data_IF_352013734195
#
_entry.id   IF_352013734195
#
_cell.length_a   1.000
_cell.length_b   1.000
_cell.length_c   1.000
_cell.angle_alpha   90.00
_cell.angle_beta   90.00
_cell.angle_gamma   90.00
#
_symmetry.space_group_name_H-M   'P 1'
#
loop_
_entity.id
_entity.type
_entity.pdbx_description
1 polymer ?
#
# COMPACT_ATOMS: atom_id res chain seq x y z
N UNK A 1 -69.53 44.97 -33.91
CA UNK A 1 -67.69 45.02 -34.17
C UNK A 1 -67.40 44.28 -33.41
N UNK A 2 -66.37 43.31 -33.58
CA UNK A 2 -65.74 42.44 -33.27
C UNK A 2 -64.56 42.55 -31.77
N UNK A 3 -65.22 41.61 -30.82
CA UNK A 3 -63.80 41.17 -30.64
C UNK A 3 -64.34 40.04 -29.08
N UNK A 4 -63.86 38.64 -29.15
CA UNK A 4 -63.87 37.78 -28.50
C UNK A 4 -63.19 37.62 -27.31
N UNK A 5 -63.05 37.22 -26.04
CA UNK A 5 -62.06 36.91 -25.15
C UNK A 5 -62.48 36.06 -24.17
N UNK A 6 -62.43 34.91 -23.68
CA UNK A 6 -62.99 33.96 -23.06
C UNK A 6 -61.84 33.59 -22.14
N UNK A 7 -61.68 34.14 -20.93
CA UNK A 7 -61.06 32.87 -19.99
C UNK A 7 -61.59 31.65 -19.57
N UNK A 8 -60.84 30.87 -19.31
CA UNK A 8 -61.18 29.13 -19.49
C UNK A 8 -59.94 28.82 -17.65
N UNK A 9 -60.16 28.44 -16.67
CA UNK A 9 -59.19 27.69 -15.79
C UNK A 9 -59.16 26.59 -16.37
N UNK A 10 -58.30 25.74 -16.51
CA UNK A 10 -57.90 23.84 -16.72
C UNK A 10 -56.98 23.84 -15.62
N UNK A 11 -56.92 23.16 -14.52
CA UNK A 11 -56.34 22.27 -13.74
C UNK A 11 -56.15 20.82 -14.46
N UNK A 12 -54.81 21.00 -14.32
CA UNK A 12 -54.20 19.26 -15.15
C UNK A 12 -53.22 18.64 -13.95
N UNK A 13 -53.43 17.70 -13.64
CA UNK A 13 -52.47 17.11 -12.94
C UNK A 13 -51.41 16.26 -13.81
N UNK A 14 -50.24 16.74 -13.11
CA UNK A 14 -49.01 16.55 -13.75
C UNK A 14 -48.91 14.65 -13.07
N UNK A 15 -48.33 13.64 -13.88
CA UNK A 15 -47.90 12.55 -14.21
C UNK A 15 -46.50 12.82 -13.81
N UNK A 16 -45.88 12.17 -12.90
CA UNK A 16 -44.42 11.83 -12.52
C UNK A 16 -44.21 10.99 -13.71
N UNK A 17 -42.90 11.85 -14.42
CA UNK A 17 -42.43 10.54 -15.30
C UNK A 17 -40.81 10.23 -14.36
N UNK A 18 -40.43 9.46 -14.76
CA UNK A 18 -39.13 8.91 -14.57
C UNK A 18 -38.33 9.57 -15.54
N UNK A 19 -37.07 10.31 -14.86
CA UNK A 19 -36.15 10.56 -15.89
C UNK A 19 -34.96 9.91 -14.27
N UNK A 20 -34.03 9.32 -14.94
CA UNK A 20 -33.07 8.01 -14.66
C UNK A 20 -31.76 9.15 -13.94
N UNK A 21 -31.37 8.57 -12.51
CA UNK A 21 -30.50 8.89 -11.72
C UNK A 21 -28.92 8.67 -12.39
N UNK A 22 -28.60 9.58 -13.40
CA UNK A 22 -26.85 9.54 -13.75
C UNK A 22 -26.36 10.60 -12.35
N UNK A 23 -25.88 9.32 -12.03
CA UNK A 23 -24.08 9.60 -11.48
C UNK A 23 -23.93 10.44 -11.12
N UNK A 24 -24.06 10.81 -9.71
CA UNK A 24 -23.61 11.82 -8.42
C UNK A 24 -21.99 12.24 -8.98
N UNK A 25 -21.42 13.07 -9.49
CA UNK A 25 -20.06 13.46 -9.02
C UNK A 25 -19.80 13.46 -8.15
N UNK A 26 -18.87 12.51 -7.15
CA UNK A 26 -18.09 13.16 -6.23
C UNK A 26 -17.54 14.18 -5.84
N UNK A 27 -17.97 15.39 -5.11
CA UNK A 27 -17.55 16.32 -4.87
C UNK A 27 -16.08 16.09 -4.30
N UNK A 28 -15.01 16.41 -5.31
CA UNK A 28 -13.41 16.41 -4.78
C UNK A 28 -13.30 17.85 -4.00
N UNK A 29 -13.47 17.61 -2.83
CA UNK A 29 -13.40 18.56 -1.55
C UNK A 29 -13.63 18.52 -0.53
N UNK A 30 -13.32 17.55 0.03
CA UNK A 30 -13.30 17.47 1.59
C UNK A 30 -12.27 18.44 2.50
N UNK A 31 -12.96 18.25 3.64
CA UNK A 31 -11.98 19.20 4.28
C UNK A 31 -10.73 18.92 4.90
N UNK A 32 -9.90 20.30 4.51
CA UNK A 32 -8.90 19.84 4.72
C UNK A 32 -7.77 18.78 5.79
N UNK A 33 -6.98 18.32 5.50
CA UNK A 33 -6.16 17.40 7.16
C UNK A 33 -4.93 18.02 7.27
N UNK A 34 -4.96 18.49 8.30
CA UNK A 34 -3.72 18.92 8.94
C UNK A 34 -2.53 18.26 9.08
N UNK A 35 -1.43 18.13 8.92
CA UNK A 35 -0.38 17.10 8.58
C UNK A 35 0.61 17.59 9.67
N UNK A 36 0.89 16.93 10.27
CA UNK A 36 1.98 17.24 11.50
C UNK A 36 3.24 16.22 11.36
N UNK A 37 4.25 16.37 10.26
CA UNK A 37 5.15 15.49 10.05
C UNK A 37 6.33 14.87 11.11
N UNK A 38 6.19 13.77 11.36
CA UNK A 38 7.12 13.54 12.74
C UNK A 38 8.42 12.74 11.96
N UNK A 39 9.54 13.38 12.43
CA UNK A 39 11.07 12.43 12.16
C UNK A 39 11.66 12.64 11.05
N UNK A 40 12.48 11.72 10.83
CA UNK A 40 13.11 12.42 9.26
C UNK A 40 12.06 11.54 8.45
N UNK A 41 12.08 11.83 6.73
CA UNK A 41 11.57 11.19 5.91
C UNK A 41 12.68 9.72 5.47
N UNK A 42 11.91 9.06 5.51
CA UNK A 42 12.79 7.94 4.91
C UNK A 42 13.14 7.69 3.54
N UNK A 43 14.10 7.56 3.23
CA UNK A 43 14.63 7.16 1.57
C UNK A 43 13.76 6.52 0.94
N UNK A 44 13.94 6.19 -0.95
CA UNK A 44 13.27 5.71 -1.29
C UNK A 44 13.38 4.30 -1.71
N UNK A 45 13.02 3.14 -1.59
CA UNK A 45 13.34 1.32 -1.51
C UNK A 45 14.15 1.59 -2.13
N UNK A 46 14.24 2.18 -3.37
CA UNK A 46 15.14 1.83 -4.66
C UNK A 46 16.83 2.46 -4.08
N UNK A 47 16.43 3.94 -3.18
CA UNK A 47 18.27 4.08 -2.64
C UNK A 47 18.46 3.79 -1.34
N UNK A 48 17.50 3.02 -0.78
CA UNK A 48 18.15 2.25 0.54
C UNK A 48 19.10 1.48 0.29
N UNK A 49 20.22 1.87 0.76
CA UNK A 49 21.43 0.83 0.57
C UNK A 49 21.06 -0.69 1.10
N UNK A 50 21.27 -1.10 0.57
CA UNK A 50 21.00 -3.02 0.96
C UNK A 50 21.70 -2.98 2.63
N UNK A 51 21.10 -2.53 3.23
CA UNK A 51 21.78 -2.76 5.23
C UNK A 51 22.55 -4.17 4.55
N UNK A 52 23.27 -3.79 5.10
CA UNK A 52 24.49 -5.05 5.15
C UNK A 52 24.04 -6.32 5.75
N UNK A 53 23.10 -6.45 6.32
CA UNK A 53 22.28 -7.87 6.84
C UNK A 53 22.44 -8.61 5.52
N UNK A 54 23.13 -9.68 5.60
CA UNK A 54 23.24 -10.70 4.37
C UNK A 54 21.92 -11.67 5.11
N UNK A 55 21.62 -12.69 3.94
CA UNK A 55 20.63 -13.70 4.87
C UNK A 55 21.08 -14.30 6.16
N UNK A 56 21.05 -14.58 7.17
CA UNK A 56 21.89 -15.68 8.24
C UNK A 56 21.33 -17.15 8.28
N UNK A 57 21.61 -18.06 7.76
CA UNK A 57 21.29 -19.36 7.78
C UNK A 57 21.52 -19.44 9.13
N UNK A 58 20.80 -19.40 9.79
CA UNK A 58 20.78 -20.06 11.52
C UNK A 58 20.48 -21.39 10.98
N UNK A 59 21.49 -21.97 12.18
CA UNK A 59 22.24 -23.42 12.35
C UNK A 59 20.36 -24.15 12.56
N UNK A 60 19.65 -24.87 11.97
CA UNK A 60 18.52 -25.88 12.40
C UNK A 60 18.38 -25.84 13.70
N UNK A 61 17.24 -25.41 14.69
CA UNK A 61 17.52 -26.20 15.98
C UNK A 61 17.50 -27.72 15.97
N UNK A 62 18.22 -28.30 17.37
CA UNK A 62 18.03 -29.74 17.33
C UNK A 62 17.27 -31.02 16.63
N UNK A 63 17.78 -31.80 16.09
CA UNK A 63 17.09 -33.32 15.55
C UNK A 63 16.05 -33.49 16.42
N UNK A 64 14.49 -33.62 15.73
CA UNK A 64 13.56 -34.14 16.42
C UNK A 64 12.95 -32.96 17.35
N UNK A 65 13.02 -31.89 17.42
CA UNK A 65 12.11 -30.75 17.82
C UNK A 65 11.45 -30.35 16.33
N UNK A 66 9.88 -31.62 16.45
CA UNK A 66 8.87 -31.16 15.59
C UNK A 66 8.12 -30.00 15.40
N UNK A 67 8.19 -29.64 17.35
CA UNK A 67 7.29 -28.30 17.35
C UNK A 67 7.99 -27.25 17.86
N UNK A 68 7.54 -25.93 17.41
CA UNK A 68 8.42 -25.07 17.99
C UNK A 68 7.14 -23.50 18.46
N UNK A 69 7.87 -23.36 19.70
CA UNK A 69 6.96 -22.83 20.67
C UNK A 69 7.50 -21.17 20.03
N UNK A 70 6.59 -20.29 19.82
CA UNK A 70 6.56 -18.80 19.25
C UNK A 70 5.93 -18.19 20.80
N UNK A 71 6.98 -17.41 21.70
CA UNK A 71 6.60 -16.85 22.72
C UNK A 71 5.88 -15.33 22.15
N UNK A 72 4.90 -15.08 23.41
CA UNK A 72 3.92 -14.15 23.21
C UNK A 72 4.72 -12.50 22.82
N UNK A 73 4.01 -11.65 22.40
CA UNK A 73 4.62 -10.42 22.44
C UNK A 73 4.27 -9.80 20.87
N UNK A 74 4.49 -8.23 20.94
CA UNK A 74 4.04 -7.49 19.49
C UNK A 74 4.96 -8.02 18.06
N UNK A 75 4.29 -7.85 17.22
CA UNK A 75 4.42 -7.93 16.21
C UNK A 75 3.95 -6.59 15.15
N UNK A 76 5.04 -6.05 14.27
CA UNK A 76 4.21 -5.00 13.57
C UNK A 76 3.91 -5.95 12.41
N UNK A 77 2.88 -5.70 11.89
CA UNK A 77 2.31 -6.80 10.78
C UNK A 77 2.54 -6.22 9.35
N UNK A 78 2.69 -6.81 8.08
CA UNK A 78 2.34 -6.22 6.90
C UNK A 78 4.11 -5.23 6.70
N UNK A 79 4.12 -4.16 5.78
CA UNK A 79 4.95 -4.19 5.33
C UNK A 79 5.02 -2.47 5.33
N UNK A 80 6.28 -1.52 4.97
CA UNK A 80 6.09 -0.21 4.63
C UNK A 80 5.75 0.62 3.70
N UNK A 81 4.37 1.18 3.45
CA UNK A 81 4.81 2.13 2.20
C UNK A 81 5.60 2.63 1.49
N UNK A 82 5.37 1.86 0.16
CA UNK A 82 7.24 2.20 -0.55
C UNK A 82 7.96 0.95 -0.65
N UNK A 83 7.71 -0.30 0.36
CA UNK A 83 8.42 -1.44 0.09
C UNK A 83 8.62 -1.67 -1.27
N UNK A 84 9.60 -2.49 -2.05
CA UNK A 84 9.74 -3.58 -2.98
C UNK A 84 8.56 -4.41 -2.79
N UNK A 85 7.98 -4.59 -4.24
CA UNK A 85 6.88 -5.26 -4.15
C UNK A 85 5.23 -5.37 -3.13
N UNK A 86 5.22 -4.99 -2.11
CA UNK A 86 4.26 -4.14 -1.79
C UNK A 86 2.93 -4.26 -2.41
N UNK A 87 1.98 -4.52 -2.31
CA UNK A 87 0.72 -4.25 -2.52
C UNK A 87 -0.11 -3.75 -1.30
N UNK A 88 -0.55 -2.43 -1.26
CA UNK A 88 -1.23 -2.02 -0.05
C UNK A 88 -2.85 -2.68 -0.09
N UNK A 89 -3.58 -3.35 -0.75
CA UNK A 89 -4.59 -3.72 -0.57
C UNK A 89 -4.76 -4.71 -0.17
N UNK A 90 -3.49 -5.34 -0.21
CA UNK A 90 -3.54 -7.03 0.79
C UNK A 90 -2.36 -6.84 1.99
N UNK A 91 -1.15 -5.82 1.96
CA UNK A 91 -0.47 -5.49 2.86
C UNK A 91 -0.45 -4.40 4.08
N UNK A 92 -1.00 -4.64 5.21
CA UNK A 92 -1.09 -3.36 5.77
C UNK A 92 -0.40 -2.55 6.31
N UNK A 93 -0.19 -1.48 6.30
CA UNK A 93 1.08 -0.78 6.75
C UNK A 93 1.48 -0.25 8.02
N UNK A 94 2.41 -1.40 8.44
CA UNK A 94 3.35 -1.37 9.85
C UNK A 94 2.07 -1.28 10.92
N UNK A 95 0.90 -2.76 10.98
CA UNK A 95 -0.48 -2.54 11.88
C UNK A 95 0.68 -3.28 13.16
N UNK A 96 0.24 -2.45 14.34
CA UNK A 96 1.15 -3.16 15.49
C UNK A 96 -0.14 -3.80 16.34
N UNK A 97 0.44 -5.28 16.30
CA UNK A 97 -0.40 -6.37 16.89
C UNK A 97 0.36 -7.10 18.48
N UNK A 98 -0.18 -7.40 19.34
CA UNK A 98 0.17 -8.02 20.49
C UNK A 98 -0.59 -9.58 20.45
N UNK A 99 0.42 -10.20 20.25
CA UNK A 99 0.30 -11.72 19.69
C UNK A 99 0.38 -12.55 21.44
N UNK A 100 -0.57 -12.93 21.72
CA UNK A 100 -0.39 -14.23 22.91
C UNK A 100 0.50 -15.46 22.36
N UNK A 101 1.29 -16.42 23.14
CA UNK A 101 2.34 -17.16 22.54
C UNK A 101 1.10 -18.34 22.17
N UNK A 102 2.21 -19.06 21.74
CA UNK A 102 1.73 -20.34 20.37
C UNK A 102 2.68 -21.30 20.16
N UNK A 103 2.26 -22.98 19.80
CA UNK A 103 3.12 -23.68 19.51
C UNK A 103 2.48 -24.00 18.06
N UNK A 104 3.76 -23.98 16.65
CA UNK A 104 3.67 -24.35 15.71
C UNK A 104 4.36 -25.52 15.28
N UNK A 105 3.89 -26.05 14.07
CA UNK A 105 4.74 -27.23 13.10
C UNK A 105 5.99 -26.54 12.58
N UNK A 106 7.13 -27.20 12.68
CA UNK A 106 8.31 -26.90 12.35
C UNK A 106 8.63 -26.94 10.76
N UNK A 107 8.12 -28.04 10.53
CA UNK A 107 7.70 -28.26 8.75
C UNK A 107 6.36 -27.70 8.62
N UNK A 108 6.12 -27.78 7.14
CA UNK A 108 4.73 -27.68 6.67
C UNK A 108 4.23 -29.40 7.03
N UNK A 109 3.06 -29.37 7.17
CA UNK A 109 2.23 -30.67 7.03
C UNK A 109 3.14 -32.04 6.23
N UNK A 110 3.52 -33.04 6.94
CA UNK A 110 2.61 -33.47 7.86
C UNK A 110 4.01 -33.04 9.06
N UNK A 111 4.55 -32.40 9.20
CA UNK A 111 5.60 -31.79 10.19
C UNK A 111 6.68 -33.13 10.37
N UNK A 112 7.30 -33.21 9.81
CA UNK A 112 7.91 -34.69 9.21
C UNK A 112 8.77 -34.50 7.97
N UNK A 113 10.24 -34.54 8.61
CA UNK A 113 11.25 -33.92 7.62
C UNK A 113 11.99 -34.78 6.39
N UNK A 114 10.91 -36.32 6.95
CA UNK A 114 10.97 -37.46 6.43
C UNK A 114 10.38 -37.85 4.94
N UNK A 115 9.12 -36.55 5.08
CA UNK A 115 7.72 -36.77 3.95
C UNK A 115 8.15 -35.56 3.06
N UNK A 116 7.60 -35.81 2.03
CA UNK A 116 6.97 -34.11 1.31
C UNK A 116 5.95 -33.59 2.16
N UNK A 117 6.31 -32.24 1.86
CA UNK A 117 4.97 -31.67 2.25
C UNK A 117 3.77 -31.71 1.56
N UNK A 118 2.45 -32.27 2.26
CA UNK A 118 1.12 -32.01 1.37
C UNK A 118 0.46 -31.05 0.95
N UNK A 119 0.24 -31.27 -0.36
CA UNK A 119 -0.51 -30.01 -1.08
C UNK A 119 -1.61 -30.28 -1.56
N UNK A 120 -2.07 -29.32 -2.32
CA UNK A 120 -3.06 -29.93 -3.44
C UNK A 120 -4.63 -30.17 -2.29
N UNK A 121 -4.59 -29.48 -1.78
CA UNK A 121 -5.83 -29.81 -0.47
C UNK A 121 -6.33 -28.31 -0.43
N UNK A 122 -7.74 -28.60 -0.26
CA UNK A 122 -8.96 -26.77 0.38
C UNK A 122 -8.22 -26.40 1.67
N UNK A 123 -9.03 -25.06 1.27
CA UNK A 123 -8.36 -24.94 2.93
C UNK A 123 -9.24 -25.65 4.12
N UNK A 124 -10.28 -25.85 3.88
CA UNK A 124 -11.25 -26.80 4.60
C UNK A 124 -11.21 -27.93 5.26
N UNK A 125 -10.02 -28.68 3.62
CA UNK A 125 -9.00 -30.02 4.33
C UNK A 125 -8.39 -29.34 4.81
N UNK A 126 -7.62 -28.57 4.97
CA UNK A 126 -6.03 -28.22 5.71
C UNK A 126 -6.30 -28.49 7.20
N UNK A 127 -7.63 -27.33 7.34
CA UNK A 127 -8.15 -27.21 8.47
C UNK A 127 -8.64 -28.65 9.42
N UNK A 128 -9.22 -29.45 9.03
CA UNK A 128 -9.48 -30.86 9.27
C UNK A 128 -8.46 -31.64 9.53
N UNK A 129 -7.32 -31.56 8.64
CA UNK A 129 -6.25 -32.30 9.31
C UNK A 129 -5.29 -31.87 10.22
N UNK A 130 -5.12 -30.51 10.37
CA UNK A 130 -4.61 -30.28 11.51
C UNK A 130 -5.59 -30.28 13.19
N UNK A 131 -6.61 -30.54 12.69
CA UNK A 131 -7.55 -30.72 13.86
C UNK A 131 -7.13 -32.12 14.34
N UNK A 132 -7.24 -33.11 13.37
CA UNK A 132 -7.34 -34.73 13.60
C UNK A 132 -5.26 -34.41 14.51
N UNK A 133 -4.87 -33.71 13.85
CA UNK A 133 -3.55 -33.83 14.45
C UNK A 133 -3.46 -33.32 15.63
N UNK A 134 -4.41 -32.88 16.81
CA UNK A 134 -4.63 -31.95 18.00
C UNK A 134 -4.34 -30.62 17.71
N UNK A 135 -4.34 -30.00 16.84
CA UNK A 135 -3.77 -28.64 16.28
C UNK A 135 -5.33 -28.26 16.01
N UNK A 136 -4.79 -26.36 14.98
CA UNK A 136 -5.74 -26.11 14.45
C UNK A 136 -4.69 -25.40 13.31
N UNK A 137 -5.46 -24.54 12.21
CA UNK A 137 -4.62 -24.23 10.79
C UNK A 137 -3.94 -22.85 11.78
N UNK A 138 -3.19 -22.56 11.40
CA UNK A 138 -2.50 -21.26 12.17
C UNK A 138 -3.10 -20.33 11.52
N UNK A 139 -3.26 -19.02 12.07
CA UNK A 139 -3.84 -17.65 11.77
C UNK A 139 -2.40 -16.83 11.23
N UNK A 140 -2.93 -15.82 9.85
CA UNK A 140 -1.89 -14.99 9.17
C UNK A 140 -0.74 -14.52 9.61
N UNK A 141 -1.51 -13.71 11.42
CA UNK A 141 -0.51 -13.08 11.96
C UNK A 141 0.56 -13.71 12.85
N UNK A 142 -0.53 -15.20 12.93
CA UNK A 142 0.88 -15.86 14.13
C UNK A 142 2.13 -16.85 12.90
N UNK A 143 1.32 -17.39 11.81
CA UNK A 143 2.40 -17.33 10.84
C UNK A 143 3.22 -15.75 10.52
N UNK A 144 3.11 -14.95 9.95
CA UNK A 144 3.85 -13.75 10.20
C UNK A 144 5.00 -13.42 11.10
N UNK A 145 4.48 -13.69 12.30
CA UNK A 145 5.47 -13.46 13.66
C UNK A 145 6.35 -14.35 13.41
N UNK A 146 5.89 -15.66 13.21
CA UNK A 146 6.73 -17.25 13.11
C UNK A 146 7.71 -16.61 12.17
N UNK A 147 7.18 -16.17 11.09
CA UNK A 147 8.62 -15.25 10.11
C UNK A 147 9.13 -14.98 9.94
N UNK A 148 9.20 -13.74 10.36
CA UNK A 148 9.44 -12.47 10.97
C UNK A 148 10.60 -12.51 12.47
N UNK A 149 10.44 -13.34 13.13
CA UNK A 149 11.28 -13.89 14.60
C UNK A 149 10.86 -12.39 15.17
N UNK A 150 12.00 -12.66 16.51
CA UNK A 150 11.94 -11.46 17.30
C UNK A 150 12.66 -9.93 16.80
N UNK A 151 13.23 -9.75 16.26
CA UNK A 151 14.02 -9.12 15.04
C UNK A 151 13.21 -8.08 14.21
N UNK A 152 12.07 -8.90 13.54
CA UNK A 152 11.14 -8.26 12.71
C UNK A 152 11.53 -8.55 11.63
N UNK A 153 12.84 -9.42 11.05
CA UNK A 153 13.09 -9.13 9.84
C UNK A 153 11.90 -9.81 8.32
N UNK A 154 12.21 -8.60 7.66
CA UNK A 154 11.79 -9.39 6.54
C UNK A 154 11.42 -10.28 5.53
N UNK A 155 12.10 -10.83 5.80
CA UNK A 155 12.60 -12.45 5.47
C UNK A 155 12.82 -13.53 6.76
N UNK A 156 12.32 -14.69 6.18
CA UNK A 156 12.42 -15.78 7.59
C UNK A 156 14.14 -16.12 7.24
N UNK A 157 15.06 -15.76 7.30
CA UNK A 157 16.41 -16.00 7.31
C UNK A 157 17.21 -14.63 7.17
N UNK A 158 16.25 -13.19 7.31
CA UNK A 158 17.01 -12.00 7.79
C UNK A 158 16.44 -11.07 6.77
N UNK A 159 17.49 -10.13 6.85
CA UNK A 159 17.27 -8.81 5.68
C UNK A 159 16.65 -9.33 4.42
N UNK A 160 17.43 -10.28 3.91
CA UNK A 160 17.04 -10.44 2.35
C UNK A 160 16.51 -12.15 2.29
N UNK A 161 16.02 -12.31 1.04
CA UNK A 161 15.73 -13.58 0.58
C UNK A 161 16.83 -14.59 -0.11
N UNK A 162 17.41 -15.92 0.82
CA UNK A 162 18.60 -16.51 0.37
C UNK A 162 17.49 -17.80 -0.44
N UNK A 163 17.72 -17.15 -2.15
CA UNK A 163 17.21 -18.46 -2.65
C UNK A 163 17.68 -19.64 -2.79
N UNK A 164 18.60 -20.39 -2.22
CA UNK A 164 18.58 -21.74 -1.66
C UNK A 164 17.43 -22.12 -0.77
N UNK A 165 16.77 -21.49 0.26
CA UNK A 165 15.55 -21.25 0.75
C UNK A 165 14.65 -22.17 -0.26
N UNK A 166 14.53 -21.32 -1.62
CA UNK A 166 13.08 -22.62 -2.75
C UNK A 166 13.68 -24.19 -2.68
N UNK A 167 15.55 -24.36 -2.76
CA UNK A 167 15.90 -25.93 -3.20
C UNK A 167 15.76 -26.37 -1.69
N UNK A 168 15.94 -26.06 -0.57
CA UNK A 168 16.62 -26.72 0.97
C UNK A 168 15.81 -26.15 1.54
N UNK A 169 14.14 -25.64 1.91
CA UNK A 169 14.14 -25.38 2.98
C UNK A 169 13.68 -25.34 4.22
N UNK A 170 14.43 -26.96 4.49
CA UNK A 170 14.62 -27.70 5.65
C UNK A 170 15.98 -26.94 6.31
N UNK A 171 16.91 -25.98 5.30
CA UNK A 171 17.57 -25.73 5.50
C UNK A 171 17.65 -24.07 5.86
N UNK A 172 16.46 -23.58 6.04
CA UNK A 172 16.40 -22.18 6.33
C UNK A 172 14.94 -21.95 7.53
N UNK A 173 15.87 -21.52 8.46
CA UNK A 173 14.99 -20.92 9.72
C UNK A 173 14.99 -19.39 10.31
N UNK A 174 13.98 -19.38 10.45
CA UNK A 174 13.44 -18.20 11.08
C UNK A 174 13.66 -17.92 12.67
N UNK A 175 13.85 -16.67 12.43
CA UNK A 175 14.71 -16.08 14.09
C UNK A 175 13.63 -17.05 15.04
N UNK A 176 12.79 -17.72 15.04
CA UNK A 176 12.12 -18.74 16.26
C UNK A 176 12.51 -20.11 15.92
N UNK A 177 12.94 -20.24 14.74
CA UNK A 177 13.48 -21.76 14.31
C UNK A 177 12.48 -22.47 13.55
N UNK A 178 11.66 -21.57 12.78
CA UNK A 178 10.61 -22.39 11.74
C UNK A 178 11.26 -22.26 10.47
N UNK A 179 10.71 -23.95 9.80
CA UNK A 179 11.43 -23.79 8.39
C UNK A 179 10.93 -23.59 7.59
N UNK A 180 11.24 -23.26 6.28
CA UNK A 180 11.15 -23.29 5.02
C UNK A 180 10.02 -22.16 4.90
N UNK A 181 9.87 -21.25 5.74
CA UNK A 181 8.59 -19.41 5.75
C UNK A 181 9.14 -19.34 4.39
N UNK A 182 8.07 -18.88 3.86
CA UNK A 182 8.10 -18.30 1.94
C UNK A 182 8.70 -18.94 1.33
N UNK A 183 9.11 -20.13 1.03
CA UNK A 183 9.36 -20.71 0.48
C UNK A 183 8.22 -21.89 -0.45
N UNK A 184 7.02 -21.76 -0.05
CA UNK A 184 5.78 -22.43 -0.60
C UNK A 184 4.77 -21.48 -0.27
N UNK A 185 3.46 -21.39 -0.95
CA UNK A 185 2.16 -21.13 -0.40
C UNK A 185 1.46 -21.85 0.79
N UNK A 186 0.95 -21.22 1.55
CA UNK A 186 0.56 -21.67 2.91
C UNK A 186 -0.60 -21.15 3.07
N UNK A 187 -1.61 -22.20 3.34
CA UNK A 187 -3.11 -22.11 4.07
C UNK A 187 -3.15 -21.45 5.60
N UNK A 188 -3.67 -20.10 5.78
CA UNK A 188 -3.59 -19.69 7.03
C UNK A 188 -5.53 -19.84 7.45
N UNK A 189 -5.54 -19.61 8.95
CA UNK A 189 -7.01 -20.04 9.38
C UNK A 189 -7.88 -18.59 8.64
N UNK A 190 -7.01 -17.51 8.35
CA UNK A 190 -7.36 -16.02 8.40
C UNK A 190 -8.21 -15.66 6.81
N UNK A 191 -8.99 -15.07 6.60
CA UNK A 191 -9.48 -14.28 5.54
C UNK A 191 -9.20 -13.01 5.16
N UNK A 192 -9.08 -12.64 3.51
CA UNK A 192 -9.28 -11.57 3.20
C UNK A 192 -10.49 -11.09 3.14
N UNK A 193 -10.49 -9.75 3.68
CA UNK A 193 -12.13 -9.54 3.89
C UNK A 193 -11.89 -8.34 2.31
N UNK A 194 -13.60 -8.23 1.83
CA UNK A 194 -13.75 -7.84 0.78
C UNK A 194 -13.39 -6.50 0.75
N UNK A 195 -13.00 -6.01 -0.60
CA UNK A 195 -13.00 -4.60 -1.42
C UNK A 195 -13.74 -4.38 -2.26
N UNK A 196 -14.61 -3.34 -2.03
CA UNK A 196 -15.21 -3.25 -3.28
C UNK A 196 -14.95 -3.25 -4.82
N UNK A 197 -15.15 -3.32 -6.19
CA UNK A 197 -14.74 -3.52 -6.64
C UNK A 197 -13.62 -4.29 -7.25
N UNK A 198 -12.82 -4.43 -6.16
CA UNK A 198 -11.28 -4.73 -6.03
C UNK A 198 -10.94 -6.17 -5.88
N UNK A 199 -11.32 -6.80 -4.76
CA UNK A 199 -11.23 -8.15 -4.13
C UNK A 199 -12.23 -9.08 -3.12
N UNK A 200 -12.94 -9.89 -3.70
CA UNK A 200 -13.72 -10.66 -2.89
C UNK A 200 -13.34 -10.81 -1.48
N UNK A 201 -14.25 -11.47 -0.79
CA UNK A 201 -13.57 -11.77 0.03
C UNK A 201 -13.32 -13.09 -0.17
N UNK A 202 -11.62 -14.00 0.46
CA UNK A 202 -11.20 -14.84 0.20
C UNK A 202 -10.61 -15.77 0.94
N UNK A 203 -9.79 -16.62 1.32
CA UNK A 203 -8.77 -17.21 2.04
C UNK A 203 -7.36 -16.51 2.07
N UNK A 204 -7.07 -16.01 3.33
CA UNK A 204 -5.40 -15.51 3.05
C UNK A 204 -4.14 -16.58 3.27
N UNK A 205 -3.70 -16.28 2.09
CA UNK A 205 -2.13 -17.33 1.98
C UNK A 205 -1.18 -16.56 1.85
N UNK A 206 0.14 -17.19 2.60
CA UNK A 206 0.98 -16.74 3.11
C UNK A 206 2.04 -17.55 2.21
N UNK A 207 3.65 -16.79 1.98
CA UNK A 207 4.49 -17.62 1.06
C UNK A 207 4.42 -17.13 0.13
N UNK A 208 5.11 -17.33 -0.94
CA UNK A 208 4.91 -17.69 -2.38
C UNK A 208 5.50 -18.98 -3.36
N UNK A 209 4.68 -18.91 -4.62
CA UNK A 209 4.77 -20.07 -5.60
C UNK A 209 6.50 -20.15 -5.48
N UNK A 210 6.60 -21.29 -6.52
CA UNK A 210 7.75 -22.21 -7.08
C UNK A 210 7.86 -21.04 -8.09
N UNK A 211 9.50 -20.67 -8.04
CA UNK A 211 9.86 -19.53 -9.38
C UNK A 211 9.52 -17.96 -8.99
N UNK A 212 8.55 -17.33 -7.94
CA UNK A 212 8.23 -16.54 -7.73
C UNK A 212 9.44 -15.41 -7.45
N UNK A 213 9.57 -14.23 -7.78
CA UNK A 213 10.64 -12.97 -7.25
C UNK A 213 11.19 -13.17 -5.78
N UNK A 214 12.02 -12.08 -5.05
CA UNK A 214 12.27 -12.37 -3.64
C UNK A 214 11.28 -11.49 -3.31
N UNK A 215 11.00 -10.23 -3.68
CA UNK A 215 9.47 -9.49 -2.66
C UNK A 215 8.41 -10.16 -2.57
N UNK A 216 8.51 -11.24 -3.36
CA UNK A 216 6.93 -11.83 -2.86
C UNK A 216 7.17 -12.84 -1.77
N UNK A 217 8.95 -13.48 -1.90
CA UNK A 217 9.11 -14.29 -0.50
C UNK A 217 8.99 -13.66 1.04
N UNK A 218 8.43 -12.41 1.08
CA UNK A 218 8.58 -11.37 2.08
C UNK A 218 7.81 -12.06 3.15
N UNK A 219 8.16 -12.15 4.30
CA UNK A 219 6.88 -12.47 5.29
C UNK A 219 5.69 -11.69 5.55
N UNK A 220 5.82 -10.49 5.02
CA UNK A 220 4.47 -9.38 4.57
C UNK A 220 3.67 -9.99 3.83
N UNK A 221 4.51 -10.77 2.84
CA UNK A 221 3.57 -10.90 1.49
C UNK A 221 2.73 -11.73 1.71
N UNK A 222 1.09 -11.62 0.84
CA UNK A 222 -0.38 -12.01 1.46
C UNK A 222 -0.57 -12.35 0.17
N UNK A 223 -1.80 -13.12 -0.11
CA UNK A 223 -2.09 -13.78 -1.56
C UNK A 223 -3.81 -13.58 -1.10
N UNK A 224 -4.50 -13.66 -1.67
CA UNK A 224 -5.79 -14.11 -1.34
C UNK A 224 -6.36 -15.03 -2.29
N UNK A 225 -6.84 -16.32 -2.19
CA UNK A 225 -7.24 -17.45 -3.14
C UNK A 225 -8.57 -18.06 -2.46
N UNK A 226 -9.15 -18.04 -3.37
CA UNK A 226 -10.69 -19.36 -3.23
C UNK A 226 -10.27 -19.81 -2.05
N UNK A 227 -11.11 -19.82 -0.84
CA UNK A 227 -10.95 -21.00 0.04
C UNK A 227 -11.29 -22.57 -0.71
N UNK A 228 -11.93 -22.54 -1.70
CA UNK A 228 -12.20 -23.96 -2.35
C UNK A 228 -11.17 -24.13 -3.27
N UNK A 229 -10.28 -24.09 -3.58
CA UNK A 229 -9.49 -23.78 -4.36
C UNK A 229 -8.30 -25.00 -4.10
N UNK A 230 -7.10 -25.80 -4.72
CA UNK A 230 -6.19 -26.59 -4.39
C UNK A 230 -5.11 -26.37 -5.31
N UNK A 231 -3.81 -26.39 -4.80
CA UNK A 231 -3.21 -25.97 -5.65
C UNK A 231 -1.74 -26.88 -5.48
N UNK A 232 -1.03 -27.26 -6.77
CA UNK A 232 0.17 -28.68 -6.12
C UNK A 232 1.04 -27.85 -4.97
N UNK A 233 1.53 -26.24 -5.54
CA UNK A 233 2.23 -25.57 -4.60
C UNK A 233 1.66 -25.53 -3.62
N UNK A 234 0.31 -25.52 -2.81
CA UNK A 234 -0.23 -24.70 -2.04
C UNK A 234 -0.38 -25.70 -0.65
N UNK A 235 0.70 -25.46 0.87
CA UNK A 235 0.81 -26.58 1.66
C UNK A 235 -0.13 -25.84 2.58
N UNK A 236 0.49 -26.12 4.11
CA UNK A 236 0.02 -25.38 5.20
C UNK A 236 0.80 -26.16 6.46
N UNK A 237 0.71 -25.37 7.53
CA UNK A 237 1.18 -26.08 9.01
C UNK A 237 0.14 -25.45 9.91
N UNK A 238 0.26 -26.60 11.50
CA UNK A 238 -0.56 -26.55 12.24
C UNK A 238 0.27 -25.57 13.41
N UNK A 239 -0.61 -24.88 14.28
CA UNK A 239 -1.00 -24.16 15.21
C UNK A 239 -1.43 -25.46 16.19
N UNK A 240 -0.89 -24.45 17.61
CA UNK A 240 -1.32 -24.84 18.96
C UNK A 240 -1.70 -24.10 19.77
N UNK A 241 -2.66 -24.29 20.91
CA UNK A 241 -3.06 -23.27 21.69
C UNK A 241 -4.30 -22.49 21.38
N UNK A 242 -4.60 -21.72 22.28
CA UNK A 242 -5.73 -19.97 21.42
C UNK A 242 -5.18 -20.03 20.35
N UNK A 243 -6.39 -19.91 19.39
CA UNK A 243 -6.04 -18.60 18.36
C UNK A 243 -5.95 -17.32 18.75
N UNK A 244 -4.99 -16.90 18.25
CA UNK A 244 -4.67 -14.98 18.76
C UNK A 244 -5.84 -14.25 17.64
N UNK A 245 -6.91 -13.58 18.38
CA UNK A 245 -8.00 -12.85 17.84
C UNK A 245 -7.87 -11.89 16.26
N UNK A 246 -6.54 -11.22 16.57
CA UNK A 246 -6.50 -10.12 15.80
C UNK A 246 -6.15 -10.68 14.24
N UNK A 247 -6.74 -9.79 13.51
CA UNK A 247 -6.53 -9.44 11.77
C UNK A 247 -6.68 -8.80 11.04
N UNK A 248 -5.90 -8.56 9.82
CA UNK A 248 -5.69 -7.83 9.06
C UNK A 248 -6.91 -7.24 8.71
N UNK A 249 -7.33 -5.30 9.17
CA UNK A 249 -8.61 -5.10 8.02
C UNK A 249 -8.66 -5.00 6.98
N UNK A 250 -9.77 -4.95 6.11
CA UNK A 250 -9.42 -4.86 4.86
C UNK A 250 -9.26 -3.17 4.27
N UNK A 251 -8.49 -2.71 3.57
CA UNK A 251 -9.01 -1.41 3.53
C UNK A 251 -9.36 -0.78 2.45
N UNK A 252 -10.46 0.25 3.17
CA UNK A 252 -11.42 0.58 2.20
C UNK A 252 -11.07 1.99 1.20
N UNK A 253 -11.74 1.99 0.31
CA UNK A 253 -11.76 3.08 -0.38
C UNK A 253 -12.16 4.66 -0.14
N UNK A 254 -10.66 5.51 -0.24
CA UNK A 254 -10.71 6.93 0.21
C UNK A 254 -11.26 7.92 -0.87
N UNK A 255 -11.80 8.88 -0.09
CA UNK A 255 -11.80 9.85 -1.36
C UNK A 255 -10.44 9.97 -2.03
N UNK A 256 -10.27 9.83 -3.04
CA UNK A 256 -9.20 10.37 -4.06
C UNK A 256 -8.37 11.21 -3.37
N UNK A 257 -8.75 12.30 -3.89
CA UNK A 257 -7.59 13.73 -3.53
C UNK A 257 -8.44 14.43 -2.17
N UNK A 258 -7.62 14.68 -1.30
CA UNK A 258 -7.94 15.78 -0.19
C UNK A 258 -7.01 16.54 -0.18
N UNK A 259 -7.56 17.85 0.16
CA UNK A 259 -6.48 19.20 0.56
C UNK A 259 -5.95 18.73 1.87
N UNK A 260 -4.51 18.91 1.80
CA UNK A 260 -3.72 18.77 3.21
C UNK A 260 -3.60 20.20 3.64
N UNK A 261 -3.58 20.76 4.98
CA UNK A 261 -2.38 21.50 5.28
C UNK A 261 -0.92 21.25 6.25
N UNK A 262 0.01 21.97 5.61
CA UNK A 262 1.42 21.65 5.42
C UNK A 262 1.93 22.82 5.70
N UNK A 263 2.78 23.51 6.49
CA UNK A 263 3.84 24.77 6.16
C UNK A 263 5.04 24.71 5.16
N UNK A 264 5.07 25.55 4.84
CA UNK A 264 6.49 25.36 4.21
C UNK A 264 7.91 25.06 4.64
N UNK A 265 7.93 25.78 5.85
CA UNK A 265 9.02 25.08 7.04
C UNK A 265 9.06 23.72 7.23
N UNK A 266 7.94 22.88 7.38
CA UNK A 266 7.69 21.44 7.86
C UNK A 266 8.31 20.98 6.48
N UNK A 267 7.50 21.51 5.05
CA UNK A 267 8.07 21.05 4.04
C UNK A 267 10.02 20.91 3.35
N UNK A 268 10.47 22.14 4.31
CA UNK A 268 11.82 22.13 4.44
C UNK A 268 12.63 21.46 4.74
N UNK A 269 11.82 20.93 6.07
CA UNK A 269 12.43 19.85 7.53
C UNK A 269 12.54 18.48 6.74
N UNK A 270 11.15 18.01 5.90
CA UNK A 270 11.23 17.04 5.36
C UNK A 270 12.23 16.60 4.30
N UNK A 271 12.68 18.09 3.17
CA UNK A 271 13.55 18.07 2.11
C UNK A 271 14.82 17.67 2.46
N UNK A 272 15.01 18.55 3.59
CA UNK A 272 16.75 18.68 4.47
C UNK A 272 16.87 17.03 4.94
N UNK A 273 16.07 16.43 5.15
CA UNK A 273 16.03 14.65 5.77
C UNK A 273 16.45 13.81 4.37
N UNK A 274 16.10 14.11 3.14
CA UNK A 274 16.00 13.43 1.92
C UNK A 274 17.59 13.54 1.25
N UNK A 275 18.63 12.81 1.54
CA UNK A 275 19.78 13.09 0.50
C UNK A 275 19.94 13.19 -0.84
N UNK A 276 18.82 12.62 -1.87
CA UNK A 276 18.75 13.27 -3.17
C UNK A 276 17.94 14.53 -3.71
N UNK A 277 17.66 14.96 -2.64
CA UNK A 277 17.27 16.57 -2.36
C UNK A 277 17.58 18.02 -2.29
N UNK A 278 18.98 17.23 -1.79
CA UNK A 278 20.38 18.25 -1.42
C UNK A 278 20.57 19.61 -2.07
N UNK A 279 20.26 19.20 -3.47
CA UNK A 279 20.46 20.57 -4.71
C UNK A 279 19.43 22.13 -3.95
N UNK A 280 18.26 21.10 -3.08
CA UNK A 280 17.09 22.21 -2.72
C UNK A 280 17.09 22.40 -1.47
N UNK A 281 17.88 21.76 -0.53
CA UNK A 281 17.70 21.74 0.95
C UNK A 281 18.44 23.07 1.48
N UNK A 282 18.07 23.37 2.72
CA UNK A 282 18.60 24.31 3.30
C UNK A 282 18.21 26.22 2.82
N UNK A 283 17.46 25.85 1.35
CA UNK A 283 16.95 27.04 1.09
C UNK A 283 15.57 27.33 1.71
N UNK A 284 15.05 28.68 1.58
CA UNK A 284 13.42 29.30 1.51
C UNK A 284 12.34 27.74 1.07
N UNK A 285 11.79 27.45 1.29
CA UNK A 285 11.07 27.42 0.69
C UNK A 285 9.44 27.85 0.89
N UNK A 286 8.56 27.95 -0.35
CA UNK A 286 7.27 28.95 -0.36
C UNK A 286 6.57 28.59 -1.07
N UNK A 287 5.11 28.35 -1.16
CA UNK A 287 4.45 27.81 -1.39
C UNK A 287 3.67 29.10 -3.03
N UNK A 288 2.94 28.29 -3.71
CA UNK A 288 1.78 29.02 -4.91
C UNK A 288 0.38 29.30 -4.21
N UNK A 289 0.02 30.64 -4.43
CA UNK A 289 -1.17 31.06 -4.11
C UNK A 289 -2.45 30.88 -4.99
N UNK A 290 -3.47 30.42 -4.62
CA UNK A 290 -4.42 30.23 -5.19
C UNK A 290 -5.40 31.76 -5.16
N UNK A 291 -6.12 32.41 -5.62
CA UNK A 291 -6.25 31.94 -7.53
C UNK A 291 -5.13 32.24 -8.17
N UNK A 292 -4.41 33.41 -8.03
CA UNK A 292 -3.50 33.97 -8.53
C UNK A 292 -2.67 32.93 -9.48
N UNK A 293 -2.32 32.37 -8.76
CA UNK A 293 -0.84 31.23 -9.14
C UNK A 293 -1.34 30.48 -10.27
N UNK A 294 -2.62 29.54 -9.88
CA UNK A 294 -3.52 29.03 -10.95
C UNK A 294 -3.92 29.47 -12.20
N UNK A 295 -4.17 30.76 -11.88
CA UNK A 295 -4.46 31.39 -13.30
C UNK A 295 -3.25 32.04 -13.33
N UNK A 296 -2.22 32.65 -13.50
CA UNK A 296 -1.43 32.34 -14.38
C UNK A 296 -0.61 31.16 -14.91
N UNK A 297 -0.73 29.98 -14.46
CA UNK A 297 -0.68 28.63 -15.23
C UNK A 297 -1.86 28.40 -16.49
N UNK A 298 -2.70 28.60 -16.52
CA UNK A 298 -4.04 28.71 -16.67
C UNK A 298 -3.54 29.86 -18.24
N UNK A 299 -3.27 30.86 -18.35
CA UNK A 299 -3.35 32.20 -19.06
C UNK A 299 -2.15 31.60 -19.95
N UNK A 300 -0.97 30.57 -19.62
CA UNK A 300 -0.27 30.31 -20.49
C UNK A 300 -0.24 29.58 -21.56
N UNK A 301 -1.44 28.47 -21.16
CA UNK A 301 -2.10 27.06 -21.53
C UNK A 301 -2.26 27.01 -22.99
N UNK A 302 -2.44 25.87 -23.57
CA UNK A 302 -2.09 25.02 -24.75
C UNK A 302 -3.33 24.20 -25.04
N UNK A 303 -4.73 24.93 -24.20
CA UNK A 303 -6.25 23.75 -24.60
C UNK A 303 -6.59 24.15 -22.67
N UNK A 304 -6.53 25.04 -22.22
CA UNK A 304 -7.03 25.09 -20.89
C UNK A 304 -6.83 24.26 -20.00
N UNK A 305 -7.93 24.23 -18.50
CA UNK A 305 -7.56 23.02 -17.72
C UNK A 305 -8.11 21.85 -18.37
N UNK A 306 -7.29 20.60 -18.41
CA UNK A 306 -8.08 19.23 -18.70
C UNK A 306 -9.37 19.61 -18.35
N UNK A 307 -10.46 18.51 -18.91
CA UNK A 307 -11.94 18.23 -18.52
C UNK A 307 -11.97 17.68 -17.27
N UNK A 308 -12.94 17.94 -16.71
CA UNK A 308 -13.18 17.50 -15.22
C UNK A 308 -11.93 17.37 -13.88
N UNK A 309 -10.94 18.19 -14.20
CA UNK A 309 -9.92 18.92 -13.36
C UNK A 309 -10.18 20.14 -12.91
N UNK A 310 -10.03 19.97 -11.86
CA UNK A 310 -9.61 20.90 -10.99
C UNK A 310 -8.13 21.57 -10.23
N UNK A 311 -7.61 22.36 -11.07
CA UNK A 311 -6.46 22.89 -10.75
C UNK A 311 -6.22 23.25 -9.41
N UNK A 312 -4.95 23.37 -8.90
CA UNK A 312 -4.86 23.90 -7.33
C UNK A 312 -3.51 23.97 -7.01
N UNK A 313 -2.90 24.79 -6.63
CA UNK A 313 -1.65 24.97 -6.04
C UNK A 313 -1.15 24.32 -4.20
N UNK A 314 -2.21 23.71 -3.78
CA UNK A 314 -2.75 23.30 -2.58
C UNK A 314 -1.87 21.77 -2.35
N UNK A 315 -1.19 21.78 -1.43
CA UNK A 315 -0.86 20.38 -1.25
C UNK A 315 -2.03 19.82 -1.21
N UNK A 316 -1.83 18.21 -1.45
CA UNK A 316 -2.88 17.06 -1.85
C UNK A 316 -2.13 15.55 -0.94
N UNK A 317 -3.48 15.21 -0.15
CA UNK A 317 -3.40 13.62 0.29
C UNK A 317 -4.39 12.79 -0.89
N UNK A 318 -3.41 12.13 -1.78
CA UNK A 318 -3.91 11.50 -2.43
C UNK A 318 -4.39 9.83 -2.52
N UNK A 319 -4.97 9.02 -2.60
CA UNK A 319 -5.40 7.94 -2.06
C UNK A 319 -5.93 7.34 -3.73
N UNK A 320 -4.50 6.84 -4.22
CA UNK A 320 -4.71 6.01 -5.59
C UNK A 320 -5.41 4.78 -5.62
N UNK A 321 -5.24 4.24 -4.22
CA UNK A 321 -5.89 2.95 -3.89
C UNK A 321 -6.08 2.40 -2.89
N UNK A 322 -7.08 1.46 -2.04
CA UNK A 322 -7.78 1.26 -0.55
C UNK A 322 -5.89 0.92 -0.52
N UNK A 323 -5.45 1.29 1.15
CA UNK A 323 -4.52 1.00 2.22
C UNK A 323 -3.19 1.97 1.24
N UNK A 324 -3.48 2.92 0.58
CA UNK A 324 -1.91 3.65 -0.31
C UNK A 324 -2.72 5.38 0.13
N UNK A 325 -1.65 6.10 0.85
CA UNK A 325 -2.03 7.56 0.89
C UNK A 325 -0.47 8.33 0.38
N UNK A 326 -0.88 9.14 -0.34
CA UNK A 326 0.98 9.88 -0.73
C UNK A 326 0.46 11.25 -0.52
N UNK A 327 1.34 12.40 -0.24
CA UNK A 327 1.50 13.28 0.13
C UNK A 327 2.11 14.15 -1.18
N UNK A 328 1.40 14.71 -2.17
CA UNK A 328 2.10 15.08 -3.22
C UNK A 328 2.17 16.76 -2.98
N UNK A 329 3.47 17.55 -2.92
CA UNK A 329 3.08 18.87 -2.83
C UNK A 329 4.16 19.58 -4.04
N UNK A 330 3.50 20.90 -4.28
CA UNK A 330 3.94 21.26 -5.25
C UNK A 330 4.62 22.67 -4.59
N UNK A 331 5.65 23.48 -5.24
CA UNK A 331 6.41 24.50 -4.37
C UNK A 331 7.67 25.03 -4.88
N UNK A 332 8.35 25.87 -4.29
CA UNK A 332 9.38 27.02 -4.87
C UNK A 332 10.74 27.14 -3.67
N UNK A 333 11.85 26.74 -4.14
CA UNK A 333 13.08 26.56 -3.12
C UNK A 333 14.14 27.50 -4.01
N UNK A 334 14.15 28.99 -3.88
CA UNK A 334 14.75 29.86 -4.45
C UNK A 334 14.86 30.02 -6.05
N UNK A 335 15.37 29.62 -6.48
CA UNK A 335 15.34 29.76 -8.15
C UNK A 335 14.77 28.64 -8.67
N UNK A 336 14.28 27.38 -8.25
CA UNK A 336 14.18 26.22 -8.76
C UNK A 336 12.22 25.93 -8.18
N UNK A 337 11.69 24.78 -8.78
CA UNK A 337 10.44 24.82 -8.18
C UNK A 337 10.21 23.04 -8.37
N UNK A 338 9.70 22.74 -7.47
CA UNK A 338 9.37 20.91 -7.76
C UNK A 338 8.17 21.05 -7.29
N UNK A 339 8.02 19.19 -7.89
CA UNK A 339 6.74 18.70 -7.22
C UNK A 339 7.34 17.62 -6.37
N UNK A 340 6.76 16.98 -4.99
CA UNK A 340 7.47 16.42 -4.25
C UNK A 340 6.06 15.28 -4.31
N UNK A 341 6.36 13.59 -4.12
CA UNK A 341 5.41 12.51 -3.51
C UNK A 341 6.12 12.11 -3.11
N UNK A 342 5.73 12.24 -1.18
CA UNK A 342 5.84 11.03 0.01
C UNK A 342 4.54 9.75 0.31
N UNK A 343 5.08 8.78 0.53
CA UNK A 343 4.36 8.10 0.50
C UNK A 343 4.23 8.04 2.51
N UNK A 344 2.80 8.17 2.81
CA UNK A 344 2.45 8.75 4.11
C UNK A 344 2.34 7.50 5.03
N UNK A 345 3.10 7.16 6.23
CA UNK A 345 3.98 6.43 7.23
C UNK A 345 2.66 6.57 8.48
N UNK A 346 2.20 5.21 9.42
CA UNK A 346 1.63 5.45 10.82
C UNK A 346 2.34 6.58 11.23
N UNK A 347 1.74 7.10 12.04
CA UNK A 347 2.16 8.43 12.83
C UNK A 347 2.88 9.42 12.30
N UNK A 348 2.27 9.82 11.15
CA UNK A 348 2.43 10.97 10.21
C UNK A 348 4.19 11.37 9.68
N UNK A 349 4.66 9.90 9.83
CA UNK A 349 6.23 10.03 9.41
C UNK A 349 5.99 9.39 7.51
N UNK A 350 7.27 9.90 6.77
CA UNK A 350 7.15 9.94 5.50
C UNK A 350 8.23 8.99 4.92
N UNK A 351 7.91 8.65 4.04
CA UNK A 351 8.80 8.13 3.00
C UNK A 351 8.78 8.47 1.51
N UNK A 352 9.77 9.02 0.77
CA UNK A 352 10.14 9.82 -0.20
C UNK A 352 9.85 8.55 -1.52
N UNK A 353 8.66 9.19 -2.25
CA UNK A 353 7.79 8.69 -3.34
C UNK A 353 8.55 8.26 -4.47
N UNK A 354 8.83 10.11 -4.74
CA UNK A 354 9.26 10.66 -6.29
C UNK A 354 9.62 11.77 -5.79
N UNK A 355 10.69 12.78 -6.82
CA UNK A 355 10.92 13.93 -6.51
C UNK A 355 10.85 14.67 -8.22
N UNK A 356 10.48 15.79 -8.08
CA UNK A 356 10.51 16.23 -9.87
C UNK A 356 11.32 17.60 -8.76
N UNK A 357 12.72 18.21 -9.80
CA UNK A 357 13.13 19.50 -9.24
C UNK A 357 13.20 20.03 -10.91
N UNK A 358 12.61 21.27 -11.01
CA UNK A 358 12.41 21.94 -12.14
C UNK A 358 13.59 22.76 -12.15
N UNK A 359 14.72 22.79 -12.67
CA UNK A 359 15.83 23.75 -12.20
C UNK A 359 15.78 25.36 -12.84
N UNK A 360 15.73 26.07 -12.25
CA UNK A 360 15.13 27.24 -12.83
C UNK A 360 14.19 28.39 -13.54
N UNK A 361 13.06 26.97 -12.75
CA UNK A 361 12.15 27.45 -12.71
C UNK A 361 11.39 28.28 -12.35
N UNK A 362 10.69 29.79 -11.91
CA UNK A 362 10.20 30.40 -11.21
C UNK A 362 8.95 30.42 -11.48
N UNK A 363 8.05 29.79 -12.34
CA UNK A 363 6.73 30.16 -12.61
C UNK A 363 5.97 29.38 -11.53
N UNK A 364 4.77 28.93 -11.31
CA UNK A 364 3.80 28.53 -10.30
C UNK A 364 3.63 27.00 -11.28
N UNK A 365 3.71 26.25 -10.19
CA UNK A 365 3.79 24.39 -10.67
C UNK A 365 1.99 24.48 -9.76
N UNK A 366 1.03 24.36 -10.81
CA UNK A 366 -0.15 23.80 -10.05
C UNK A 366 -0.41 21.87 -10.28
N UNK A 367 -1.34 21.76 -9.62
CA UNK A 367 -1.48 20.16 -9.73
C UNK A 367 -2.99 19.98 -10.38
N UNK A 368 -3.36 19.42 -10.73
CA UNK A 368 -4.87 19.08 -11.23
C UNK A 368 -5.26 17.60 -10.26
N UNK A 369 -6.55 17.76 -10.08
CA UNK A 369 -7.03 16.45 -9.27
C UNK A 369 -8.68 16.07 -10.18
N UNK A 370 -8.85 15.05 -10.66
CA UNK A 370 -9.98 14.55 -11.15
C UNK A 370 -10.41 13.59 -10.79
N UNK A 371 -11.57 13.68 -10.03
CA UNK A 371 -12.34 12.32 -9.45
C UNK A 371 -12.76 10.70 -9.43
N UNK A 372 -12.73 11.11 -11.36
CA UNK A 372 -12.67 9.91 -12.25
C UNK A 372 -11.85 8.77 -12.33
N UNK A 373 -10.69 9.76 -12.20
CA UNK A 373 -9.39 9.02 -12.25
C UNK A 373 -8.01 8.93 -11.12
N UNK A 374 -8.08 7.64 -10.58
CA UNK A 374 -7.45 7.89 -9.13
C UNK A 374 -5.98 7.58 -9.46
N UNK A 375 -5.44 7.06 -10.28
CA UNK A 375 -3.86 6.63 -10.44
C UNK A 375 -3.20 7.71 -11.26
N UNK A 376 -3.77 8.90 -11.27
CA UNK A 376 -3.05 10.06 -11.91
C UNK A 376 -3.22 11.52 -11.60
N UNK A 377 -2.44 12.31 -11.32
CA UNK A 377 -2.40 13.12 -10.82
C UNK A 377 -1.63 14.51 -11.45
N UNK A 378 -2.46 15.05 -12.82
CA UNK A 378 -1.75 16.27 -13.74
C UNK A 378 -0.70 17.12 -12.50
N UNK A 379 0.24 17.52 -12.91
CA UNK A 379 1.30 18.89 -12.78
C UNK A 379 1.61 19.74 -13.60
N UNK A 380 1.69 21.34 -14.05
CA UNK A 380 1.95 21.68 -15.05
C UNK A 380 2.59 22.95 -14.48
N UNK A 381 3.74 23.88 -15.15
CA UNK A 381 3.74 24.78 -15.18
C UNK A 381 3.01 26.16 -16.34
N UNK A 382 2.89 25.39 -17.42
CA UNK A 382 2.12 25.59 -18.12
C UNK A 382 1.21 24.43 -18.69
N UNK A 383 -0.58 24.51 -18.44
CA UNK A 383 -0.98 23.44 -18.96
C UNK A 383 -1.36 23.03 -20.05
N UNK A 384 -1.09 21.78 -20.57
CA UNK A 384 -1.35 21.25 -21.93
C UNK A 384 -0.30 21.39 -23.00
N UNK A 385 1.04 22.43 -22.13
CA UNK A 385 2.27 22.44 -22.78
C UNK A 385 3.05 21.12 -23.20
N UNK A 386 3.90 21.28 -24.14
CA UNK A 386 4.88 19.95 -23.69
C UNK A 386 5.97 21.08 -23.55
N UNK A 387 6.61 19.86 -22.33
CA UNK A 387 7.72 19.39 -21.73
C UNK A 387 7.31 20.53 -20.65
N UNK A 388 6.64 21.16 -20.51
CA UNK A 388 5.91 21.77 -19.07
C UNK A 388 4.74 21.12 -18.41
N UNK A 389 4.06 20.47 -18.62
CA UNK A 389 2.93 19.56 -17.90
C UNK A 389 3.72 17.45 -18.10
N UNK A 390 3.04 17.19 -17.32
CA UNK A 390 2.92 16.20 -16.72
C UNK A 390 1.93 15.29 -15.24
N UNK A 391 2.77 14.02 -15.42
CA UNK A 391 1.82 13.37 -14.33
C UNK A 391 2.61 12.80 -13.33
N UNK A 392 1.79 12.81 -12.02
CA UNK A 392 2.33 11.91 -10.98
C UNK A 392 1.67 10.67 -10.78
N UNK A 393 2.23 9.62 -11.16
CA UNK A 393 0.98 8.17 -11.89
C UNK A 393 1.53 7.15 -10.51
N UNK A 394 0.69 6.54 -10.08
CA UNK A 394 0.69 5.46 -9.70
C UNK A 394 0.36 4.08 -10.54
N UNK A 395 1.70 3.57 -10.68
CA UNK A 395 1.81 2.70 -11.67
C UNK A 395 1.06 1.01 -11.05
N UNK A 396 1.33 0.24 -12.42
CA UNK A 396 0.62 -0.89 -11.48
C UNK A 396 1.61 -2.03 -10.56
N UNK A 397 3.00 -1.83 -10.99
CA UNK A 397 3.89 -1.64 -9.99
C UNK A 397 3.73 -1.46 -8.45
N UNK A 398 2.74 -0.63 -8.25
CA UNK A 398 2.50 0.18 -7.28
C UNK A 398 3.40 1.37 -6.98
N UNK A 399 4.17 1.49 -7.53
CA UNK A 399 5.27 2.97 -7.45
C UNK A 399 4.65 3.89 -8.11
N UNK A 400 4.91 4.79 -7.14
CA UNK A 400 5.20 6.49 -7.92
C UNK A 400 5.84 7.06 -8.75
N UNK A 401 5.61 7.36 -9.59
CA UNK A 401 6.57 8.43 -10.78
C UNK A 401 5.76 8.95 -10.81
N UNK A 402 7.05 10.78 -11.71
CA UNK A 402 6.34 12.03 -11.94
C UNK A 402 7.11 11.73 -13.36
N UNK A 403 6.58 12.01 -14.20
CA UNK A 403 6.75 11.53 -15.73
C UNK A 403 6.07 13.10 -16.06
N UNK A 404 7.33 13.84 -17.04
CA UNK A 404 6.84 15.13 -17.55
C UNK A 404 6.60 14.49 -18.88
N UNK A 405 5.65 15.17 -19.93
CA UNK A 405 4.86 14.81 -21.44
C UNK A 405 6.16 16.08 -22.08
#
# INVERSE_FOLDING_TARGET
MILVATAAALGGCRRAGSEGDTGGGASDGGASLTLNPQGKVLEAAENEAATAGSAVRRAPAAPGQERIDVPGGKLTAGSMPGDKGRDPTLEPALLEVELGGFSMDRFLYPNDPGKPPLTGVTRAKATELCQQAGGRLCTELEWERACKGSEGSPYATGAAWDPACEKEPASCASGFGVLGMGAMREWTASDVGEIEDLQARAGAVRGAARGAPAQDRRCAHRSAVDPKASGDDLGFRCCRGAPNAATIPSPGWQQTYRKATITPAQVAEMIASVPHLQDIAGVEISFFKEPDDVNAALARSDGGAPANTTLTTSPLLWSPVPGEEILVVAGKADKHAFVLAFYRLPGDRYRIASSLVLKEEKGPVVLGFNGYIRKRLPWATCVECRGESGHVTYRDDHRVVIIQK
#
